data_IF_830385565023
#
_entry.id   IF_830385565023
#
_cell.length_a   1.000
_cell.length_b   1.000
_cell.length_c   1.000
_cell.angle_alpha   90.00
_cell.angle_beta   90.00
_cell.angle_gamma   90.00
#
_symmetry.space_group_name_H-M   'P 1'
#
loop_
_entity.id
_entity.type
_entity.pdbx_description
1 polymer ?
#
# COMPACT_ATOMS: atom_id res chain seq x y z
N UNK A 1 7.94 39.69 -12.46
CA UNK A 1 8.92 38.59 -13.04
C UNK A 1 9.22 37.92 -12.09
N UNK A 2 8.81 37.16 -11.19
CA UNK A 2 9.80 36.47 -10.28
C UNK A 2 9.26 34.99 -10.56
N UNK A 3 10.55 34.30 -10.53
CA UNK A 3 10.45 32.41 -11.61
C UNK A 3 10.01 31.83 -10.39
N UNK A 4 9.26 31.53 -10.39
CA UNK A 4 8.16 30.00 -9.30
C UNK A 4 9.40 29.07 -9.60
N UNK A 5 9.95 29.19 -8.09
CA UNK A 5 10.87 28.02 -7.47
C UNK A 5 9.93 27.08 -7.94
N UNK A 6 11.14 26.11 -8.64
CA UNK A 6 10.76 24.66 -9.02
C UNK A 6 9.82 23.67 -7.81
N UNK A 7 8.54 23.05 -8.45
CA UNK A 7 7.75 22.54 -8.07
C UNK A 7 8.12 21.04 -7.03
N UNK A 8 9.61 20.61 -7.19
CA UNK A 8 9.67 19.14 -7.31
C UNK A 8 10.64 19.48 -5.15
N UNK A 9 10.15 20.23 -4.38
CA UNK A 9 10.84 20.08 -3.23
C UNK A 9 9.28 20.32 -2.62
N UNK A 10 8.52 19.62 -2.85
CA UNK A 10 7.15 19.13 -1.46
C UNK A 10 7.84 17.53 -0.74
N UNK A 11 8.36 18.07 0.27
CA UNK A 11 8.93 17.27 1.04
C UNK A 11 7.81 16.39 1.62
N UNK A 12 6.90 15.67 1.32
CA UNK A 12 6.29 14.29 1.94
C UNK A 12 5.85 13.30 0.74
N UNK A 13 7.25 12.29 0.41
CA UNK A 13 6.73 11.28 0.62
C UNK A 13 6.14 10.29 1.14
N UNK A 14 5.05 9.52 0.06
CA UNK A 14 4.22 8.89 0.40
C UNK A 14 4.72 8.16 1.83
N UNK A 15 5.45 7.12 1.82
CA UNK A 15 6.24 6.83 2.93
C UNK A 15 6.87 8.14 4.28
N UNK A 16 6.99 9.10 4.25
CA UNK A 16 6.69 10.38 4.83
C UNK A 16 5.81 10.59 5.49
N UNK A 17 4.62 10.81 4.68
CA UNK A 17 3.07 10.70 5.17
C UNK A 17 2.66 9.46 6.07
N UNK A 18 3.01 8.03 5.85
CA UNK A 18 2.30 7.38 6.15
C UNK A 18 3.22 7.19 7.71
N UNK A 19 4.64 7.74 7.87
CA UNK A 19 5.41 7.48 9.25
C UNK A 19 4.81 8.69 9.83
N UNK A 20 4.73 9.87 9.77
CA UNK A 20 3.77 10.85 9.92
C UNK A 20 2.44 10.79 10.65
N UNK A 21 1.57 9.76 9.79
CA UNK A 21 0.10 9.66 10.90
C UNK A 21 0.67 8.45 11.74
N UNK A 22 1.09 7.61 11.38
CA UNK A 22 1.86 6.35 12.03
C UNK A 22 1.96 7.16 13.76
N UNK A 23 2.79 7.94 13.92
CA UNK A 23 3.63 8.75 14.86
C UNK A 23 2.28 9.66 15.48
N UNK A 24 1.64 10.19 14.82
CA UNK A 24 0.06 11.24 14.81
C UNK A 24 -1.02 10.35 15.84
N UNK A 25 -0.92 9.04 15.28
CA UNK A 25 -1.76 8.21 15.38
C UNK A 25 -1.27 7.31 17.52
N UNK A 26 0.38 7.14 17.26
CA UNK A 26 0.87 6.71 18.69
C UNK A 26 0.96 5.22 18.52
N UNK A 27 0.81 4.69 17.05
CA UNK A 27 0.58 3.71 16.88
C UNK A 27 2.12 2.64 17.12
N UNK A 28 2.12 1.85 17.94
CA UNK A 28 3.53 0.69 18.25
C UNK A 28 3.73 0.11 16.87
N UNK A 29 5.19 -0.13 17.03
CA UNK A 29 5.75 -1.22 15.88
C UNK A 29 4.82 -2.55 15.80
N UNK A 30 4.14 -3.14 16.59
CA UNK A 30 3.65 -4.10 16.65
C UNK A 30 2.00 -4.17 16.17
N UNK A 31 1.46 -3.00 15.87
CA UNK A 31 0.22 -2.51 15.40
C UNK A 31 0.86 -2.21 14.24
N UNK A 32 1.48 -1.27 13.87
CA UNK A 32 1.98 -0.84 12.52
C UNK A 32 3.25 -0.61 12.33
N UNK A 33 4.04 -1.29 11.18
CA UNK A 33 5.57 -1.18 10.69
C UNK A 33 5.85 -1.07 10.07
N UNK A 34 6.60 -0.14 8.95
CA UNK A 34 7.45 -0.10 7.91
C UNK A 34 7.95 -1.48 7.64
N UNK A 35 7.88 -2.14 6.68
CA UNK A 35 9.18 -3.45 6.21
C UNK A 35 10.47 -3.26 6.08
N UNK A 36 11.62 -3.88 6.23
CA UNK A 36 13.13 -3.28 5.77
C UNK A 36 13.36 -3.86 4.47
N UNK A 37 13.65 -3.56 3.68
CA UNK A 37 14.16 -3.67 1.94
C UNK A 37 14.85 -5.73 1.95
N UNK A 38 15.18 -6.23 2.92
CA UNK A 38 15.25 -7.58 3.24
C UNK A 38 14.19 -8.26 3.26
N UNK A 39 13.07 -7.89 4.00
CA UNK A 39 11.88 -8.42 3.91
C UNK A 39 10.87 -8.43 2.49
N UNK A 40 11.54 -7.14 2.16
CA UNK A 40 10.39 -7.02 0.55
C UNK A 40 10.51 -8.17 -0.22
N UNK A 41 11.93 -8.32 -0.38
CA UNK A 41 12.18 -9.34 -1.39
C UNK A 41 11.46 -10.35 -1.57
N UNK A 42 11.36 -11.22 -0.63
CA UNK A 42 10.85 -12.33 0.05
C UNK A 42 9.14 -12.15 -0.10
N UNK A 43 8.52 -11.40 0.33
CA UNK A 43 7.02 -10.86 0.51
C UNK A 43 6.78 -9.85 -0.74
N UNK A 44 7.51 -9.48 -1.45
CA UNK A 44 7.27 -9.08 -2.45
C UNK A 44 7.03 -10.33 -4.07
N UNK A 45 7.77 -11.32 -4.15
CA UNK A 45 8.14 -12.61 -4.81
C UNK A 45 6.74 -13.59 -4.21
N UNK A 46 6.25 -13.48 -3.10
CA UNK A 46 4.86 -14.35 -2.56
C UNK A 46 3.72 -13.46 -3.32
N UNK A 47 3.78 -12.33 -2.95
CA UNK A 47 2.67 -11.82 -3.42
C UNK A 47 2.82 -11.54 -5.31
N UNK A 48 3.55 -11.78 -6.00
CA UNK A 48 3.01 -11.88 -7.42
C UNK A 48 3.49 -13.39 -8.06
N UNK A 49 3.74 -14.18 -7.32
CA UNK A 49 3.97 -15.56 -7.90
C UNK A 49 2.30 -16.01 -7.30
N UNK A 50 1.65 -15.58 -6.20
CA UNK A 50 0.66 -15.97 -5.49
C UNK A 50 -0.70 -15.19 -6.39
N UNK A 51 -0.71 -13.99 -6.80
CA UNK A 51 -2.09 -13.36 -7.59
C UNK A 51 -1.56 -12.89 -9.04
N UNK A 52 -0.34 -12.79 -9.34
CA UNK A 52 -0.02 -12.91 -10.61
C UNK A 52 0.35 -13.39 -11.80
N UNK A 53 -0.37 -12.99 -13.25
CA UNK A 53 0.13 -13.87 -14.50
C UNK A 53 1.42 -12.93 -14.75
N UNK A 54 2.63 -13.99 -14.37
CA UNK A 54 4.02 -13.40 -14.95
C UNK A 54 4.20 -13.96 -16.19
N UNK A 55 4.95 -13.02 -17.01
CA UNK A 55 5.79 -13.51 -18.42
C UNK A 55 7.08 -14.33 -17.90
N UNK A 56 7.31 -14.01 -17.42
CA UNK A 56 8.51 -14.84 -16.51
C UNK A 56 8.93 -14.20 -14.75
N UNK A 57 10.01 -15.21 -14.30
CA UNK A 57 9.93 -15.48 -13.05
C UNK A 57 10.32 -13.80 -12.16
N UNK A 58 11.47 -13.24 -13.41
CA UNK A 58 11.57 -12.09 -13.07
C UNK A 58 10.82 -10.51 -13.45
N UNK A 59 9.68 -11.37 -14.07
CA UNK A 59 9.00 -10.04 -14.09
C UNK A 59 8.18 -9.55 -12.82
N UNK A 60 8.23 -8.00 -13.03
CA UNK A 60 7.78 -6.94 -11.96
C UNK A 60 6.76 -6.12 -12.08
N UNK A 61 5.35 -6.50 -12.12
CA UNK A 61 4.60 -5.90 -13.05
C UNK A 61 4.28 -3.93 -12.34
N UNK A 62 4.35 -3.13 -13.56
CA UNK A 62 3.71 -1.85 -12.79
C UNK A 62 2.48 -1.73 -12.32
N UNK A 63 2.03 -2.11 -12.86
CA UNK A 63 0.58 -2.09 -12.21
C UNK A 63 0.04 -2.91 -11.92
N UNK A 64 -0.17 -3.82 -10.73
CA UNK A 64 -0.41 -5.18 -10.41
C UNK A 64 -1.60 -5.72 -11.01
N UNK A 65 -2.82 -5.15 -11.19
CA UNK A 65 -4.38 -5.23 -11.26
C UNK A 65 -4.40 -5.78 -12.48
N UNK A 66 -3.64 -5.54 -13.54
CA UNK A 66 -3.26 -5.63 -14.95
C UNK A 66 -2.73 -7.35 -14.93
N UNK A 67 -2.12 -7.41 -13.72
CA UNK A 67 -1.96 -8.78 -14.05
C UNK A 67 -2.33 -10.20 -13.28
N UNK A 68 -3.64 -9.90 -12.48
CA UNK A 68 -3.80 -10.53 -11.71
C UNK A 68 -4.42 -11.99 -12.35
N UNK A 69 -4.50 -12.76 -11.14
CA UNK A 69 -4.71 -14.26 -12.08
C UNK A 69 -6.22 -14.44 -12.01
N UNK A 70 -6.68 -13.95 -10.92
CA UNK A 70 -8.62 -14.26 -11.10
C UNK A 70 -8.60 -12.85 -12.06
N UNK A 71 -10.09 -12.54 -11.95
CA UNK A 71 -10.41 -11.48 -12.99
C UNK A 71 -10.92 -10.17 -11.47
N UNK A 72 -9.94 -9.88 -11.59
CA UNK A 72 -10.21 -8.86 -10.30
C UNK A 72 -11.41 -7.83 -11.06
N UNK A 73 -12.30 -7.41 -9.99
CA UNK A 73 -13.37 -6.28 -10.53
C UNK A 73 -12.85 -5.05 -9.26
N UNK A 74 -12.44 -3.94 -9.75
CA UNK A 74 -11.87 -3.03 -9.24
C UNK A 74 -13.54 -2.31 -8.73
N UNK A 75 -13.73 -2.06 -7.29
CA UNK A 75 -14.73 -1.36 -6.68
C UNK A 75 -14.67 0.20 -6.72
N UNK A 76 -15.04 0.74 -7.64
CA UNK A 76 -15.34 2.41 -7.83
C UNK A 76 -16.52 2.72 -7.56
N UNK A 77 -16.47 2.50 -5.78
CA UNK A 77 -17.98 3.32 -5.32
C UNK A 77 -17.45 5.09 -4.61
N UNK A 78 -17.60 6.30 -5.26
CA UNK A 78 -17.72 7.23 -4.29
C UNK A 78 -17.79 7.57 -3.16
N UNK A 79 -17.67 8.14 -1.98
CA UNK A 79 -17.96 8.58 -1.08
C UNK A 79 -17.63 6.98 0.34
N UNK A 80 -17.81 5.59 -0.49
CA UNK A 80 -17.88 4.63 0.79
C UNK A 80 -16.30 4.62 0.80
N UNK A 81 -15.76 5.06 1.84
CA UNK A 81 -14.52 4.64 2.49
C UNK A 81 -13.97 3.31 2.23
N UNK A 82 -12.56 2.90 1.66
CA UNK A 82 -12.50 1.09 1.43
C UNK A 82 -12.57 0.64 2.93
N UNK A 83 -11.67 1.41 4.14
CA UNK A 83 -12.00 1.09 5.89
C UNK A 83 -13.34 0.37 5.68
N UNK A 84 -14.68 0.52 5.13
CA UNK A 84 -15.92 -0.67 5.32
C UNK A 84 -15.62 -1.25 5.44
N UNK A 85 -15.10 -1.53 3.60
CA UNK A 85 -14.98 -2.86 2.87
C UNK A 85 -14.34 -3.93 3.47
N UNK A 86 -12.97 -3.37 4.40
CA UNK A 86 -12.14 -3.99 4.86
C UNK A 86 -12.11 -5.06 6.20
N UNK A 87 -13.05 -4.53 7.03
CA UNK A 87 -13.87 -5.51 7.78
C UNK A 87 -14.73 -6.57 7.44
N UNK A 88 -14.89 -6.83 6.52
CA UNK A 88 -15.73 -7.41 6.00
C UNK A 88 -15.24 -8.48 5.49
N UNK A 89 -14.11 -8.70 4.57
CA UNK A 89 -12.94 -9.42 4.38
C UNK A 89 -11.79 -10.20 4.98
N UNK A 90 -11.54 -9.23 5.91
CA UNK A 90 -10.80 -10.28 7.17
C UNK A 90 -11.07 -9.11 8.56
N UNK A 91 -10.78 -10.35 9.12
CA UNK A 91 -10.62 -9.94 10.82
C UNK A 91 -10.16 -8.87 11.17
N UNK A 92 -10.21 -7.87 12.20
CA UNK A 92 -9.97 -6.31 12.23
C UNK A 92 -8.72 -6.80 13.43
N UNK A 93 -8.98 -7.54 13.48
CA UNK A 93 -7.38 -8.10 14.37
C UNK A 93 -6.37 -8.69 13.83
N UNK A 94 -6.83 -8.97 12.42
CA UNK A 94 -5.58 -10.12 11.59
C UNK A 94 -4.44 -8.91 11.30
N UNK A 95 -3.09 -9.56 11.37
CA UNK A 95 -2.68 -9.36 10.55
C UNK A 95 -1.99 -9.48 9.42
N UNK A 96 -1.70 -8.47 8.50
CA UNK A 96 -1.83 -8.58 6.93
C UNK A 96 -0.70 -7.66 6.88
N UNK A 97 -0.29 -7.97 5.32
CA UNK A 97 0.24 -6.96 4.91
C UNK A 97 -0.08 -6.41 4.23
N UNK A 98 0.13 -4.27 4.13
CA UNK A 98 -0.50 -3.44 2.98
C UNK A 98 0.82 -3.16 2.03
N UNK A 99 0.18 -3.05 1.19
CA UNK A 99 1.30 -2.49 0.20
C UNK A 99 0.45 -1.25 -0.73
N UNK A 100 1.17 -0.45 -0.65
CA UNK A 100 0.64 0.76 -1.07
C UNK A 100 1.59 1.47 -2.22
N UNK A 101 1.19 2.46 -3.25
CA UNK A 101 1.63 2.12 -4.57
C UNK A 101 1.80 4.27 -4.48
N UNK A 102 2.88 4.59 -5.12
CA UNK A 102 2.76 5.84 -5.53
C UNK A 102 3.60 6.30 -6.77
N UNK A 103 2.95 6.92 -7.72
CA UNK A 103 3.39 7.15 -8.96
C UNK A 103 4.09 8.77 -9.29
N UNK A 104 5.05 8.85 -9.41
CA UNK A 104 5.82 10.37 -9.07
C UNK A 104 6.90 9.88 -10.88
N UNK A 105 6.10 11.41 -11.69
CA UNK A 105 6.89 10.74 -13.14
C UNK A 105 7.04 9.87 -13.57
N UNK A 106 5.69 8.99 -13.82
CA UNK A 106 5.63 7.97 -14.46
C UNK A 106 6.20 6.76 -13.80
N UNK A 107 6.90 6.59 -12.64
CA UNK A 107 7.76 5.66 -12.24
C UNK A 107 6.65 5.74 -10.74
N UNK A 108 6.53 3.87 -10.98
CA UNK A 108 5.24 3.48 -9.68
C UNK A 108 6.68 3.04 -8.48
N UNK A 109 6.63 3.46 -7.73
CA UNK A 109 6.99 2.84 -6.46
C UNK A 109 5.66 2.15 -5.59
N UNK A 110 6.22 0.62 -5.08
CA UNK A 110 5.45 0.35 -3.85
C UNK A 110 6.03 0.52 -2.68
N UNK A 111 5.25 0.76 -1.72
CA UNK A 111 5.74 0.76 -0.13
C UNK A 111 5.20 -0.34 0.45
N UNK A 112 5.96 -1.84 1.26
CA UNK A 112 5.29 -2.39 2.15
C UNK A 112 5.47 -2.40 3.49
N UNK A 113 4.50 -2.50 4.13
CA UNK A 113 3.95 -2.38 5.43
C UNK A 113 3.10 -3.98 6.15
N UNK A 114 3.60 -3.87 7.65
CA UNK A 114 2.66 -4.48 8.14
C UNK A 114 2.04 -4.40 9.32
N UNK A 115 0.83 -4.66 9.73
CA UNK A 115 -0.01 -4.58 10.70
C UNK A 115 -0.87 -4.97 10.91
N UNK A 116 -1.95 -4.71 11.94
CA UNK A 116 -3.78 -5.01 12.37
C UNK A 116 -4.22 -4.04 11.12
N UNK A 117 -5.33 -4.70 10.82
CA UNK A 117 -6.88 -4.19 9.94
C UNK A 117 -6.81 -2.88 10.51
N UNK A 118 -7.19 -2.96 11.95
CA UNK A 118 -7.79 -1.50 12.93
C UNK A 118 -6.65 -0.49 12.44
N UNK A 119 -5.26 -0.62 12.40
CA UNK A 119 -4.24 0.43 12.34
C UNK A 119 -4.10 0.74 11.33
N UNK A 120 -3.98 -0.07 10.02
CA UNK A 120 -4.33 -0.07 8.66
C UNK A 120 -5.53 0.83 8.18
N UNK A 121 -6.74 0.68 8.79
CA UNK A 121 -7.70 1.16 8.14
C UNK A 121 -7.75 2.87 8.86
N UNK A 122 -6.47 3.10 10.45
CA UNK A 122 -6.29 4.63 10.40
C UNK A 122 -5.39 5.32 10.00
N UNK A 123 -4.58 4.36 9.52
CA UNK A 123 -3.54 5.32 8.57
C UNK A 123 -3.75 5.47 7.01
N UNK A 124 -5.23 4.83 6.34
CA UNK A 124 -5.74 4.88 5.31
C UNK A 124 -6.76 6.37 5.26
N UNK A 125 -7.39 5.93 6.77
CA UNK A 125 -8.06 7.30 6.46
C UNK A 125 -7.65 8.60 7.01
N UNK A 126 -6.38 9.16 7.45
CA UNK A 126 -5.79 10.01 6.91
C UNK A 126 -4.42 10.40 6.42
N UNK A 127 -4.00 9.38 5.61
CA UNK A 127 -3.58 9.62 4.31
C UNK A 127 -3.83 10.25 3.24
N UNK A 128 -3.25 11.63 2.90
CA UNK A 128 -3.82 11.68 1.58
C UNK A 128 -3.48 11.48 0.21
N UNK A 129 -1.68 10.86 0.16
CA UNK A 129 -0.99 10.83 -1.11
C UNK A 129 -1.31 9.20 -1.30
N UNK A 130 -2.30 8.72 -0.96
CA UNK A 130 -2.75 7.30 -1.47
C UNK A 130 -3.20 6.98 -2.92
N UNK A 131 -2.81 6.49 -3.91
CA UNK A 131 -3.21 6.06 -4.96
C UNK A 131 -4.01 4.49 -5.21
N UNK A 132 -3.01 3.57 -5.25
CA UNK A 132 -3.54 2.09 -4.90
C UNK A 132 -3.31 1.54 -3.46
N UNK A 133 -4.19 0.61 -3.37
CA UNK A 133 -4.26 0.46 -2.05
C UNK A 133 -4.65 -1.16 -2.06
N UNK A 134 -3.61 -2.21 -1.55
CA UNK A 134 -3.57 -3.62 -1.31
C UNK A 134 -3.42 -4.16 -0.74
N UNK A 135 -4.24 -4.99 0.00
CA UNK A 135 -4.65 -5.41 1.59
C UNK A 135 -4.25 -7.09 1.68
N UNK A 136 -3.19 -7.69 1.93
CA UNK A 136 -2.74 -9.02 1.46
C UNK A 136 -2.88 -10.16 2.72
N UNK A 137 -3.85 -10.53 3.17
CA UNK A 137 -4.04 -11.68 3.98
C UNK A 137 -2.28 -12.56 4.51
N UNK A 138 -1.86 -12.46 5.30
CA UNK A 138 -0.86 -13.56 5.43
C UNK A 138 -0.93 -14.82 5.49
N UNK A 139 -1.98 -15.58 5.62
CA UNK A 139 -2.64 -16.81 5.73
C UNK A 139 -2.50 -17.78 4.20
N UNK A 140 -1.96 -16.82 2.95
CA UNK A 140 -1.67 -17.52 2.07
C UNK A 140 -0.83 -18.50 1.49
#
# INVERSE_FOLDING_TARGET
MLRAKTRWESALSLRTEVEQVRQQLALSENQFRPLGLREWEGIEERIYYTFCKLSSPKARPTWLWEHFKLETQAWHRPGVLPDFLLTQLVDKQETVWLMLNNTVNESTKFWLYEGCVEAIQQIISECCLLDEIYLISKKI
#
